data_IF_231129527656
#
_entry.id   IF_231129527656
#
_cell.length_a   1.000
_cell.length_b   1.000
_cell.length_c   1.000
_cell.angle_alpha   90.00
_cell.angle_beta   90.00
_cell.angle_gamma   90.00
#
_symmetry.space_group_name_H-M   'P 1'
#
loop_
_entity.id
_entity.type
_entity.pdbx_description
1 polymer ?
#
# COMPACT_ATOMS: atom_id res chain seq x y z
N UNK A 1 -3.10 -4.21 -9.07
CA UNK A 1 -2.57 -5.37 -8.94
C UNK A 1 -2.27 -6.71 -9.82
N UNK A 2 -1.71 -7.87 -10.08
CA UNK A 2 -1.27 -8.74 -10.24
C UNK A 2 -1.62 -8.09 -11.92
N UNK A 3 -3.08 -8.64 -12.08
CA UNK A 3 -3.13 -8.75 -13.57
C UNK A 3 -3.29 -7.08 -14.66
N UNK A 4 -3.82 -6.23 -13.32
CA UNK A 4 -3.32 -4.83 -14.38
C UNK A 4 -1.85 -4.67 -14.49
N UNK A 5 -1.11 -5.03 -13.32
CA UNK A 5 0.53 -5.26 -13.80
C UNK A 5 0.93 -5.71 -15.35
N UNK A 6 0.32 -6.67 -15.55
CA UNK A 6 0.32 -7.68 -16.76
C UNK A 6 0.30 -6.95 -18.17
N UNK A 7 -1.10 -6.61 -17.90
CA UNK A 7 -1.95 -5.96 -18.47
C UNK A 7 -1.48 -4.74 -19.70
N UNK A 8 -1.29 -3.83 -18.22
CA UNK A 8 -0.99 -2.38 -18.50
C UNK A 8 0.43 -2.22 -19.74
N UNK A 9 1.84 -2.69 -19.44
CA UNK A 9 2.19 -2.82 -20.34
C UNK A 9 2.11 -3.14 -22.13
N UNK A 10 0.66 -3.54 -22.27
CA UNK A 10 0.83 -4.05 -23.48
C UNK A 10 -0.45 -3.18 -23.80
N UNK A 11 -0.96 -2.21 -23.11
CA UNK A 11 -1.99 -1.65 -23.78
C UNK A 11 -0.98 0.01 -23.49
N UNK A 12 0.10 -0.04 -22.67
CA UNK A 12 0.45 1.52 -22.14
C UNK A 12 2.09 1.27 -22.51
N UNK A 13 2.38 0.62 -23.88
CA UNK A 13 4.37 0.32 -23.53
C UNK A 13 5.15 1.35 -23.57
N UNK A 14 4.69 2.91 -23.80
CA UNK A 14 5.66 4.06 -23.40
C UNK A 14 5.39 4.09 -21.69
N UNK A 15 4.90 3.24 -20.58
CA UNK A 15 4.33 3.99 -19.24
C UNK A 15 5.81 3.17 -18.85
N UNK A 16 6.76 3.95 -18.08
CA UNK A 16 8.01 2.97 -17.34
C UNK A 16 8.12 2.38 -16.53
N UNK A 17 9.04 0.66 -16.50
CA UNK A 17 8.32 -0.12 -15.21
C UNK A 17 8.13 0.37 -13.89
N UNK A 18 9.20 1.47 -13.56
CA UNK A 18 8.46 1.70 -12.74
C UNK A 18 7.17 2.19 -11.85
N UNK A 19 6.39 2.48 -13.19
CA UNK A 19 4.88 2.43 -12.97
C UNK A 19 4.11 1.52 -12.80
N UNK A 20 4.46 0.41 -13.65
CA UNK A 20 4.10 -1.03 -13.59
C UNK A 20 4.18 -1.92 -12.16
N UNK A 21 5.10 -1.66 -11.46
CA UNK A 21 5.97 -2.16 -10.38
C UNK A 21 4.96 -1.30 -9.29
N UNK A 22 4.60 -0.23 -9.11
CA UNK A 22 3.72 0.13 -8.19
C UNK A 22 2.54 0.13 -8.30
N UNK A 23 1.72 -0.33 -9.50
CA UNK A 23 0.55 -0.78 -9.66
C UNK A 23 0.36 -2.52 -9.03
N UNK A 24 1.31 -2.94 -9.41
CA UNK A 24 1.92 -4.55 -9.04
C UNK A 24 1.45 -4.27 -7.83
N UNK A 25 1.94 -3.85 -6.63
CA UNK A 25 2.36 -3.48 -5.37
C UNK A 25 1.22 -2.46 -4.22
N UNK A 26 0.38 -2.25 -5.05
CA UNK A 26 -0.89 -1.22 -4.52
C UNK A 26 -1.59 -1.51 -3.48
N UNK A 27 -1.85 -2.94 -3.97
CA UNK A 27 -2.80 -3.62 -2.81
C UNK A 27 -1.91 -4.15 -1.66
N UNK A 28 -0.42 -5.15 -1.71
CA UNK A 28 -0.05 -5.93 -1.25
C UNK A 28 1.32 -5.81 -0.66
N UNK A 29 1.74 -4.61 -1.15
CA UNK A 29 2.83 -4.40 -0.99
C UNK A 29 4.64 -5.07 -1.03
N UNK A 30 5.27 -4.79 -0.61
CA UNK A 30 6.76 -5.71 -0.26
C UNK A 30 7.51 -5.07 0.23
N UNK A 31 8.55 -5.90 0.85
CA UNK A 31 9.92 -5.36 1.30
C UNK A 31 10.71 -4.21 0.93
N UNK A 32 10.58 -4.37 -0.48
CA UNK A 32 11.40 -2.81 -1.05
C UNK A 32 10.99 -2.26 -1.74
N UNK A 33 9.44 -1.58 -1.33
CA UNK A 33 8.89 -0.40 -1.61
C UNK A 33 9.35 0.75 -1.49
N UNK A 34 9.09 1.34 -3.31
CA UNK A 34 10.26 2.39 -3.82
C UNK A 34 9.02 3.35 -3.11
N UNK A 35 9.89 4.64 -2.99
CA UNK A 35 8.71 5.51 -3.04
C UNK A 35 7.16 6.09 -3.98
N UNK A 36 7.88 5.72 -5.01
CA UNK A 36 6.46 5.67 -5.53
C UNK A 36 5.30 4.53 -5.47
N UNK A 37 5.90 3.24 -5.40
CA UNK A 37 5.54 2.44 -4.95
C UNK A 37 4.48 2.50 -3.60
N UNK A 38 5.10 3.56 -2.68
CA UNK A 38 4.37 3.86 -1.23
C UNK A 38 3.56 4.72 -1.44
N UNK A 39 3.77 6.01 -2.24
CA UNK A 39 2.44 6.72 -3.13
C UNK A 39 1.39 6.20 -3.55
N UNK A 40 1.27 4.87 -4.40
CA UNK A 40 0.19 4.83 -4.87
C UNK A 40 -0.58 3.70 -4.04
N UNK A 41 0.17 2.80 -3.30
CA UNK A 41 -0.10 2.07 -1.95
C UNK A 41 -1.30 3.03 -0.90
N UNK A 42 -0.71 4.29 -0.88
CA UNK A 42 -1.20 4.67 0.00
C UNK A 42 -2.48 5.53 -0.21
N UNK A 43 -2.45 6.41 -1.67
CA UNK A 43 -3.65 7.00 -1.79
C UNK A 43 -5.10 5.74 -2.75
N UNK A 44 -4.33 4.93 -2.92
CA UNK A 44 -5.66 3.56 -2.85
C UNK A 44 -5.78 3.61 -1.80
N UNK A 45 -5.72 3.98 -0.62
CA UNK A 45 -5.95 3.29 1.03
C UNK A 45 -6.55 4.79 1.49
N UNK A 46 -6.45 5.51 0.84
CA UNK A 46 -7.00 7.06 1.44
C UNK A 46 -7.98 7.87 0.19
N UNK A 47 -8.31 7.12 -0.91
CA UNK A 47 -9.23 7.62 -1.63
C UNK A 47 -10.31 7.84 -1.90
N UNK A 48 -11.03 9.05 -2.22
CA UNK A 48 -12.44 9.82 -1.86
C UNK A 48 -13.76 8.66 -1.13
N UNK A 49 -13.67 7.56 -2.39
CA UNK A 49 -14.90 6.27 -1.89
C UNK A 49 -14.09 5.45 -0.73
N UNK A 50 -13.63 5.67 -0.32
CA UNK A 50 -12.69 4.66 1.28
C UNK A 50 -13.29 5.03 2.04
N UNK A 51 -14.27 4.73 2.96
CA UNK A 51 -15.04 5.03 4.19
C UNK A 51 -14.58 4.30 5.47
N UNK A 52 -14.39 4.55 6.98
CA UNK A 52 -13.78 4.03 7.33
C UNK A 52 -12.98 4.72 8.36
N UNK A 53 -13.25 4.54 9.99
CA UNK A 53 -12.02 5.44 10.80
C UNK A 53 -10.50 5.78 10.15
N UNK A 54 -9.92 4.18 10.01
CA UNK A 54 -8.87 4.21 9.48
C UNK A 54 -8.62 5.22 8.48
N UNK A 55 -9.05 5.34 7.67
CA UNK A 55 -9.11 6.04 6.22
C UNK A 55 -9.32 7.31 6.44
N UNK A 56 -10.09 8.08 7.29
CA UNK A 56 -9.79 8.94 8.08
C UNK A 56 -9.15 9.68 8.94
N UNK A 57 -8.17 8.80 9.29
CA UNK A 57 -6.79 8.72 10.25
C UNK A 57 -5.59 9.02 9.34
N UNK A 58 -5.91 7.92 8.28
CA UNK A 58 -4.94 8.33 7.28
C UNK A 58 -4.48 9.55 6.56
N UNK A 59 -5.86 10.35 6.28
CA UNK A 59 -5.90 11.63 5.58
C UNK A 59 -5.36 12.71 6.72
N UNK A 60 -5.75 12.66 8.12
CA UNK A 60 -5.21 13.33 8.51
C UNK A 60 -3.48 13.55 8.82
N UNK A 61 -2.65 12.82 8.66
CA UNK A 61 -1.91 12.78 8.02
C UNK A 61 -0.89 13.18 7.28
N UNK A 62 -1.97 12.82 5.96
CA UNK A 62 -0.90 13.76 4.57
C UNK A 62 -0.18 15.22 5.11
N UNK A 63 0.58 15.45 4.58
CA UNK A 63 0.96 16.88 5.10
C UNK A 63 1.78 16.82 6.39
N UNK A 64 1.72 16.10 7.48
CA UNK A 64 2.35 16.11 8.65
C UNK A 64 3.17 14.86 8.63
N UNK A 65 3.60 13.41 8.12
CA UNK A 65 4.37 12.93 8.56
C UNK A 65 4.95 12.64 7.25
N UNK A 66 5.77 11.83 7.46
CA UNK A 66 6.73 11.76 6.29
C UNK A 66 6.26 10.70 5.19
N UNK A 67 6.18 10.18 4.49
CA UNK A 67 5.97 9.29 3.45
C UNK A 67 5.84 7.78 3.57
N UNK A 68 7.49 7.35 4.71
CA UNK A 68 7.42 6.23 5.29
C UNK A 68 6.91 5.53 6.00
N UNK A 69 6.47 7.08 6.92
CA UNK A 69 5.10 6.81 8.53
C UNK A 69 4.11 6.89 7.92
N UNK A 70 3.71 7.14 6.73
CA UNK A 70 2.40 7.02 6.14
C UNK A 70 2.36 5.80 5.49
N UNK A 71 2.73 5.22 4.69
CA UNK A 71 2.94 3.78 4.60
C UNK A 71 2.73 2.98 5.27
N UNK A 72 3.89 3.01 6.35
CA UNK A 72 3.56 1.96 7.81
C UNK A 72 2.51 1.93 8.24
N UNK A 73 1.72 3.30 8.47
CA UNK A 73 0.38 3.61 9.23
C UNK A 73 -0.48 2.81 8.68
N UNK A 74 -0.76 3.23 7.33
CA UNK A 74 -1.83 2.53 6.23
C UNK A 74 -1.51 1.01 6.12
N UNK A 75 -0.35 0.32 5.97
CA UNK A 75 -0.39 -1.10 5.79
C UNK A 75 -0.32 -1.68 7.63
N UNK A 76 -0.49 -1.29 8.75
CA UNK A 76 -0.68 -1.45 9.94
C UNK A 76 -2.32 -1.50 9.86
N UNK A 77 -2.69 -0.71 9.76
CA UNK A 77 -4.53 -0.47 9.90
C UNK A 77 -4.91 -1.12 8.68
N UNK A 78 -4.29 -1.46 7.57
CA UNK A 78 -4.84 -2.71 7.07
C UNK A 78 -4.91 -4.46 7.06
N UNK A 79 -3.52 -4.69 8.42
CA UNK A 79 -3.71 -5.49 9.36
C UNK A 79 -4.36 -5.59 10.24
N UNK A 80 -4.95 -4.47 10.89
CA UNK A 80 -5.82 -4.49 11.90
C UNK A 80 -7.51 -4.83 11.22
N UNK A 81 -7.67 -4.57 10.07
CA UNK A 81 -8.55 -4.70 9.05
C UNK A 81 -8.95 -6.20 9.43
N UNK A 82 -7.89 -6.74 8.51
CA UNK A 82 -7.82 -8.26 8.76
C UNK A 82 -8.27 -8.97 9.85
N UNK A 83 -7.57 -8.69 10.59
CA UNK A 83 -7.73 -9.53 12.18
C UNK A 83 -8.97 -9.40 12.63
N UNK A 84 -9.63 -7.88 12.50
CA UNK A 84 -10.92 -7.41 13.38
C UNK A 84 -11.94 -7.86 12.26
N UNK A 85 -11.69 -8.47 10.68
CA UNK A 85 -13.19 -8.94 10.35
C UNK A 85 -12.92 -10.27 10.31
N UNK A 86 -11.49 -11.36 10.62
CA UNK A 86 -11.67 -12.07 10.76
C UNK A 86 -11.02 -13.41 9.48
N UNK A 87 -10.87 -12.54 8.78
CA UNK A 87 -10.31 -12.71 7.31
C UNK A 87 -8.51 -13.62 7.60
N UNK A 88 -8.67 -13.89 6.05
CA UNK A 88 -7.20 -14.96 6.38
C UNK A 88 -6.15 -13.60 6.22
N UNK A 89 -5.34 -13.92 7.35
CA UNK A 89 -3.99 -13.17 7.68
C UNK A 89 -2.93 -14.00 6.93
N UNK A 90 -2.61 -13.55 5.71
CA UNK A 90 -1.35 -13.76 5.07
C UNK A 90 -0.20 -14.24 5.63
N UNK A 91 0.70 -15.11 5.71
CA UNK A 91 2.26 -14.87 6.29
C UNK A 91 3.25 -13.89 5.99
N UNK A 92 3.35 -13.75 4.49
CA UNK A 92 4.09 -12.91 3.63
C UNK A 92 3.53 -11.11 3.96
N UNK A 93 2.23 -10.87 4.62
CA UNK A 93 2.09 -9.93 5.05
C UNK A 93 2.71 -9.15 6.50
N UNK A 94 2.34 -10.45 7.49
CA UNK A 94 3.47 -9.98 8.65
C UNK A 94 4.91 -9.82 8.26
N UNK A 95 5.94 -10.42 7.22
CA UNK A 95 7.32 -10.56 6.98
C UNK A 95 6.99 -8.97 6.68
N UNK A 96 6.29 -8.40 5.67
CA UNK A 96 6.48 -7.04 5.35
C UNK A 96 5.99 -5.93 6.76
N UNK A 97 5.46 -6.12 7.15
CA UNK A 97 5.04 -5.42 8.68
C UNK A 97 6.09 -5.74 9.14
N UNK A 98 6.64 -6.47 9.84
CA UNK A 98 8.06 -6.81 10.68
C UNK A 98 9.12 -6.43 9.91
N UNK A 99 9.48 -6.11 8.93
CA UNK A 99 10.49 -5.96 7.96
C UNK A 99 10.35 -4.11 8.42
N UNK A 100 9.18 -3.40 7.72
CA UNK A 100 9.09 -1.88 8.27
C UNK A 100 9.38 -1.41 9.61
N UNK A 101 8.65 -2.29 10.41
CA UNK A 101 8.48 -2.17 11.85
C UNK A 101 10.29 -2.08 12.53
N UNK A 102 11.49 -2.92 12.15
CA UNK A 102 12.25 -2.92 12.84
C UNK A 102 13.22 -2.16 11.93
N UNK A 103 12.83 -0.87 11.10
CA UNK A 103 13.32 0.09 10.44
C UNK A 103 13.39 1.62 10.78
N UNK A 104 12.30 1.74 11.90
CA UNK A 104 11.74 2.62 12.75
C UNK A 104 12.43 3.25 14.06
#
# INVERSE_FOLDING_TARGET
GPVAAYELPQLFPELSPAVFQAVDRHTVGACDMTPLDMVVFVADAIEPNRHGDYAHALRKMVGKSSLDELFFSCFAQGLVYVIQTGRYLYPTAITIYNHYAQLR
#
